data_IF_472716244534
#
_entry.id   IF_472716244534
#
_cell.length_a   1.000
_cell.length_b   1.000
_cell.length_c   1.000
_cell.angle_alpha   90.00
_cell.angle_beta   90.00
_cell.angle_gamma   90.00
#
_symmetry.space_group_name_H-M   'P 1'
#
loop_
_entity.id
_entity.type
_entity.pdbx_description
1 polymer ?
#
# COMPACT_ATOMS: atom_id res chain seq x y z
N UNK A 1 -7.26 -19.96 5.84
CA UNK A 1 -8.12 -19.01 5.00
C UNK A 1 -6.64 -18.21 4.38
N UNK A 2 -6.98 -17.85 2.98
CA UNK A 2 -5.77 -16.39 2.59
C UNK A 2 -6.75 -15.79 2.69
N UNK A 3 -5.95 -14.05 3.54
CA UNK A 3 -7.02 -12.97 3.91
C UNK A 3 -6.20 -11.96 2.45
N UNK A 4 -6.47 -12.40 1.58
CA UNK A 4 -6.11 -11.87 0.19
C UNK A 4 -7.19 -10.32 0.12
N UNK A 5 -6.07 -9.26 -0.52
CA UNK A 5 -6.83 -8.02 -0.42
C UNK A 5 -7.94 -8.03 -1.68
N UNK A 6 -9.75 -7.80 -1.37
CA UNK A 6 -10.11 -8.18 -2.42
C UNK A 6 -10.59 -6.51 -2.89
N UNK A 7 -10.76 -6.09 -3.98
CA UNK A 7 -10.85 -4.83 -4.56
C UNK A 7 -12.21 -4.45 -4.71
N UNK A 8 -12.47 -3.22 -4.22
CA UNK A 8 -14.35 -2.79 -4.02
C UNK A 8 -14.82 -2.73 -5.35
N UNK A 9 -14.22 -2.69 -6.77
CA UNK A 9 -14.29 -2.42 -7.91
C UNK A 9 -13.79 -3.01 -8.75
N UNK A 10 -13.93 -3.30 -10.08
CA UNK A 10 -12.76 -3.75 -11.32
C UNK A 10 -11.88 -2.65 -11.74
N UNK A 11 -11.50 -1.77 -10.96
CA UNK A 11 -10.65 -0.20 -11.39
C UNK A 11 -9.82 -0.96 -11.58
N UNK A 12 -8.78 -0.65 -12.55
CA UNK A 12 -7.17 -1.18 -12.04
C UNK A 12 -6.24 -0.39 -11.81
N UNK A 13 -6.97 1.04 -11.25
CA UNK A 13 -6.49 1.59 -10.21
C UNK A 13 -6.09 0.53 -8.47
N UNK A 14 -7.14 0.17 -8.50
CA UNK A 14 -7.04 -0.89 -7.55
C UNK A 14 -6.70 -2.69 -7.02
N UNK A 15 -6.09 -2.96 -8.26
CA UNK A 15 -5.29 -4.01 -8.66
C UNK A 15 -4.13 -3.81 -8.40
N UNK A 16 -4.07 -4.89 -6.86
CA UNK A 16 -2.77 -5.19 -6.64
C UNK A 16 -1.68 -5.81 -7.53
N UNK A 17 -1.60 -6.70 -8.18
CA UNK A 17 -1.17 -7.15 -9.18
C UNK A 17 -0.05 -5.99 -10.48
N UNK A 18 -1.32 -5.30 -10.90
CA UNK A 18 -0.77 -3.95 -11.89
C UNK A 18 0.14 -3.13 -11.01
N UNK A 19 -0.30 -2.75 -9.96
CA UNK A 19 0.66 -1.95 -8.76
C UNK A 19 1.95 -2.57 -9.61
N UNK A 20 2.39 -3.53 -8.85
CA UNK A 20 3.35 -4.11 -8.80
C UNK A 20 4.04 -4.66 -10.19
N UNK A 21 3.20 -4.66 -11.57
CA UNK A 21 3.96 -5.10 -12.74
C UNK A 21 4.41 -3.45 -13.42
N UNK A 22 3.90 -2.06 -12.20
CA UNK A 22 4.56 -1.31 -12.98
C UNK A 22 5.72 -0.65 -12.38
N UNK A 23 5.81 -1.37 -10.87
CA UNK A 23 7.06 -1.03 -9.81
C UNK A 23 8.97 -1.72 -10.94
N UNK A 24 9.64 -0.67 -10.43
CA UNK A 24 10.54 -1.19 -10.85
C UNK A 24 11.11 -2.34 -10.10
N UNK A 25 12.45 -3.33 -11.40
CA UNK A 25 12.57 -4.46 -10.67
C UNK A 25 13.21 -4.69 -9.68
N UNK A 26 14.26 -3.66 -9.58
CA UNK A 26 15.50 -3.69 -8.16
C UNK A 26 14.22 -3.08 -7.26
N UNK A 27 13.34 -2.41 -7.11
CA UNK A 27 12.69 -1.89 -5.70
C UNK A 27 11.69 -3.35 -5.66
N UNK A 28 10.88 -4.00 -6.36
CA UNK A 28 10.50 -5.64 -6.65
C UNK A 28 11.66 -6.90 -5.44
N UNK A 29 13.18 -6.94 -6.26
CA UNK A 29 13.71 -7.47 -5.55
C UNK A 29 13.95 -6.71 -3.85
N UNK A 30 14.25 -5.41 -3.36
CA UNK A 30 14.05 -5.16 -2.40
C UNK A 30 12.61 -5.04 -1.17
N UNK A 31 12.04 -5.11 -1.86
CA UNK A 31 10.72 -5.76 -0.80
C UNK A 31 10.61 -7.03 -0.82
N UNK A 32 10.93 -7.86 -1.39
CA UNK A 32 11.19 -9.70 -1.97
C UNK A 32 11.97 -9.90 -0.75
N UNK A 33 13.32 -9.09 -0.89
CA UNK A 33 13.55 -9.68 0.24
C UNK A 33 13.81 -8.56 1.75
N UNK A 34 12.93 -7.97 2.22
CA UNK A 34 12.48 -7.53 3.39
C UNK A 34 13.77 -6.12 3.75
N UNK A 35 14.12 -5.72 2.66
CA UNK A 35 14.70 -4.68 2.48
C UNK A 35 14.07 -3.09 2.36
N UNK A 36 13.18 -3.93 2.07
CA UNK A 36 11.84 -1.97 1.93
C UNK A 36 10.69 -2.93 2.50
N UNK A 37 9.91 -2.26 4.32
CA UNK A 37 9.28 -2.45 4.82
C UNK A 37 8.00 -1.47 3.70
N UNK A 38 6.99 -2.67 2.97
CA UNK A 38 5.95 -2.38 1.82
C UNK A 38 4.94 -1.80 3.15
N UNK A 39 4.69 -2.63 3.89
CA UNK A 39 3.39 -2.24 5.04
C UNK A 39 3.90 -1.37 5.97
N UNK A 40 5.51 -0.50 6.38
CA UNK A 40 5.31 0.74 6.83
C UNK A 40 5.60 1.73 5.94
N UNK A 41 5.42 2.02 4.74
CA UNK A 41 5.44 2.91 3.74
C UNK A 41 3.71 3.18 3.49
N UNK A 42 3.33 2.24 3.42
CA UNK A 42 1.84 2.24 3.32
C UNK A 42 1.03 2.96 4.63
N UNK A 43 1.86 2.56 5.71
CA UNK A 43 0.91 2.94 6.91
C UNK A 43 1.26 4.82 6.59
N UNK A 44 2.64 5.17 6.61
CA UNK A 44 3.14 6.69 6.41
C UNK A 44 2.54 7.00 5.18
N UNK A 45 2.27 6.72 4.36
CA UNK A 45 1.01 7.34 3.13
C UNK A 45 -0.04 7.53 3.21
N UNK A 46 -1.17 6.75 4.09
CA UNK A 46 -1.99 7.15 4.72
C UNK A 46 -1.84 7.70 5.86
N UNK A 47 -0.90 7.82 6.42
CA UNK A 47 -1.18 8.61 7.37
C UNK A 47 -1.07 10.55 7.00
N UNK A 48 0.02 10.48 5.83
CA UNK A 48 0.04 11.46 5.12
C UNK A 48 -1.48 11.92 4.39
N UNK A 49 -1.99 11.08 4.49
CA UNK A 49 -3.63 11.90 3.40
C UNK A 49 -4.45 11.77 4.79
N UNK A 50 -3.95 11.79 5.88
CA UNK A 50 -5.00 12.01 7.22
C UNK A 50 -5.61 10.93 7.32
N UNK A 51 -5.35 9.69 6.93
CA UNK A 51 -6.04 8.39 7.51
C UNK A 51 -5.52 7.39 8.27
N UNK A 52 -6.72 6.69 8.80
CA UNK A 52 -6.24 5.43 9.92
C UNK A 52 -6.51 4.38 9.31
N UNK A 53 -6.28 3.07 9.51
CA UNK A 53 -5.48 1.71 8.82
C UNK A 53 -6.84 0.96 8.36
N UNK A 54 -8.21 1.93 8.54
CA UNK A 54 -9.08 1.48 8.20
C UNK A 54 -9.78 2.19 6.63
N UNK A 55 -8.47 3.51 6.28
CA UNK A 55 -9.09 4.16 5.73
C UNK A 55 -9.51 5.38 6.05
N UNK A 56 -10.21 5.61 7.04
CA UNK A 56 -11.12 6.64 7.72
C UNK A 56 -10.60 8.05 7.87
N UNK A 57 -10.87 8.86 7.67
CA UNK A 57 -10.40 10.38 7.55
C UNK A 57 -10.17 10.50 9.24
N UNK A 58 -9.02 10.88 9.50
CA UNK A 58 -8.76 11.05 11.00
C UNK A 58 -7.76 12.66 11.39
N UNK A 59 -8.13 13.03 10.31
CA UNK A 59 -7.38 14.23 10.32
C UNK A 59 -5.45 13.70 10.22
N UNK A 60 -4.44 14.97 10.00
CA UNK A 60 -3.58 14.87 9.68
C UNK A 60 -2.58 14.73 11.37
N UNK A 61 -1.68 13.58 11.19
CA UNK A 61 -0.69 13.71 12.04
C UNK A 61 -0.25 14.88 12.69
N UNK A 62 0.01 15.63 13.88
CA UNK A 62 0.62 16.59 14.15
C UNK A 62 2.45 16.15 14.25
N UNK A 63 3.21 16.95 13.51
CA UNK A 63 4.35 17.33 13.25
C UNK A 63 4.91 17.09 14.89
#
# INVERSE_FOLDING_TARGET
MSNAYQPSTEADDLNPNLLFSTTWTELLVAIANGQVDAQELARQQLAGRGLDLLGKWVGYKKK
#
